data_IF_577435118558
#
_entry.id   IF_577435118558
#
_cell.length_a   1.000
_cell.length_b   1.000
_cell.length_c   1.000
_cell.angle_alpha   90.00
_cell.angle_beta   90.00
_cell.angle_gamma   90.00
#
_symmetry.space_group_name_H-M   'P 1'
#
loop_
_entity.id
_entity.type
_entity.pdbx_description
1 polymer ?
#
# COMPACT_ATOMS: atom_id res chain seq x y z
N UNK A 1 6.93 -1.69 24.06
CA UNK A 1 7.56 -2.09 22.62
C UNK A 1 6.44 -0.81 22.13
N UNK A 2 7.11 -0.44 20.94
CA UNK A 2 7.01 0.92 20.13
C UNK A 2 6.24 0.59 18.86
N UNK A 3 4.86 0.62 18.76
CA UNK A 3 4.27 0.23 17.20
C UNK A 3 5.08 0.87 16.10
N UNK A 4 5.87 0.81 15.72
CA UNK A 4 6.67 1.43 14.35
C UNK A 4 6.08 1.44 13.47
N UNK A 5 5.61 2.66 12.85
CA UNK A 5 4.82 3.20 12.03
C UNK A 5 5.52 2.78 10.31
N UNK A 6 4.88 1.46 10.09
CA UNK A 6 5.16 0.94 8.89
C UNK A 6 4.34 1.98 7.42
N UNK A 7 5.16 2.75 6.81
CA UNK A 7 4.39 3.21 5.71
C UNK A 7 4.59 2.29 4.45
N UNK A 8 3.64 1.68 3.95
CA UNK A 8 3.09 0.93 3.09
C UNK A 8 3.61 1.77 1.88
N UNK A 9 3.88 1.39 0.47
CA UNK A 9 4.08 2.04 -0.67
C UNK A 9 2.47 2.32 -0.77
N UNK A 10 2.37 3.33 -1.78
CA UNK A 10 1.05 3.58 -2.22
C UNK A 10 0.47 2.80 -3.23
N UNK A 11 -0.80 2.42 -2.58
CA UNK A 11 -2.01 0.87 -2.91
C UNK A 11 -2.75 2.39 -4.07
N UNK A 12 -3.28 1.38 -5.16
CA UNK A 12 -4.16 1.74 -5.61
C UNK A 12 -5.34 1.74 -5.17
N UNK A 13 -6.28 2.82 -5.43
CA UNK A 13 -8.01 2.51 -4.72
C UNK A 13 -8.53 1.15 -5.85
N UNK A 14 -9.26 -0.31 -5.28
CA UNK A 14 -9.73 -0.74 -6.69
C UNK A 14 -11.00 -0.43 -6.82
N UNK A 15 -12.02 -0.25 -5.68
CA UNK A 15 -13.32 0.19 -5.65
C UNK A 15 -13.85 1.25 -4.48
N UNK A 16 -14.45 1.98 -5.04
CA UNK A 16 -15.50 3.03 -4.47
C UNK A 16 -16.77 2.53 -3.26
N UNK A 17 -17.02 1.78 -2.54
CA UNK A 17 -17.88 1.28 -1.98
C UNK A 17 -19.46 2.49 -1.61
N UNK A 18 -18.49 3.67 -1.04
CA UNK A 18 -19.26 4.53 -0.83
C UNK A 18 -18.31 5.73 -1.17
N UNK A 19 -19.32 7.42 -0.76
CA UNK A 19 -18.35 8.26 -0.75
C UNK A 19 -16.87 8.55 0.17
N UNK A 20 -17.70 7.73 1.74
CA UNK A 20 -16.47 7.79 2.41
C UNK A 20 -15.73 6.79 3.14
N UNK A 21 -16.30 5.59 2.14
CA UNK A 21 -15.48 4.26 2.37
C UNK A 21 -15.05 3.48 0.56
N UNK A 22 -13.91 2.86 0.84
CA UNK A 22 -12.80 3.00 -0.31
C UNK A 22 -12.33 1.60 -0.29
N UNK A 23 -12.21 0.75 -0.83
CA UNK A 23 -11.11 -0.82 -1.06
C UNK A 23 -9.83 -0.26 -1.60
N UNK A 24 -9.10 -0.59 -0.90
CA UNK A 24 -7.43 -0.43 -1.60
C UNK A 24 -7.02 -2.03 -1.62
N UNK A 25 -5.92 -1.64 -3.27
CA UNK A 25 -5.37 -3.41 -3.48
C UNK A 25 -4.66 -3.72 -2.89
N UNK A 26 -4.54 -3.98 -1.71
CA UNK A 26 -3.91 -4.67 -0.42
C UNK A 26 -2.82 -5.91 -0.77
N UNK A 27 -2.06 -6.52 -0.39
CA UNK A 27 -1.89 -7.89 -0.31
C UNK A 27 -2.18 -8.64 0.69
N UNK A 28 -2.83 -9.86 0.39
CA UNK A 28 -3.44 -10.84 1.24
C UNK A 28 -2.46 -11.65 2.10
N UNK A 29 -1.57 -11.03 1.87
CA UNK A 29 0.16 -11.38 2.72
C UNK A 29 0.25 -10.25 4.24
N UNK A 30 -0.69 -9.36 3.78
CA UNK A 30 -0.80 -8.01 4.65
C UNK A 30 -1.81 -8.41 6.36
N UNK A 31 -2.30 -9.39 6.29
CA UNK A 31 -3.30 -9.58 7.42
C UNK A 31 -4.38 -8.67 7.95
N UNK A 32 -4.66 -7.15 6.63
CA UNK A 32 -5.47 -6.18 7.01
C UNK A 32 -6.71 -5.99 5.89
N UNK A 33 -7.33 -5.50 6.88
CA UNK A 33 -8.65 -5.06 5.72
C UNK A 33 -8.56 -4.16 5.06
N UNK A 34 -8.78 -4.64 3.35
CA UNK A 34 -8.59 -3.78 2.25
C UNK A 34 -9.64 -2.70 1.99
N UNK A 35 -10.52 -2.73 3.23
CA UNK A 35 -11.75 -1.74 3.56
C UNK A 35 -10.99 -0.25 4.62
N UNK A 36 -11.07 1.02 3.56
CA UNK A 36 -10.39 1.93 4.19
C UNK A 36 -11.77 3.18 4.08
N UNK A 37 -11.30 3.80 5.27
CA UNK A 37 -12.40 5.48 5.39
C UNK A 37 -11.60 6.21 4.61
N UNK A 38 -12.23 7.60 3.83
CA UNK A 38 -11.59 8.13 3.17
C UNK A 38 -10.90 9.29 4.20
N UNK A 39 -10.66 9.42 5.48
CA UNK A 39 -10.56 9.96 6.63
C UNK A 39 -9.08 9.14 6.43
N UNK A 40 -8.77 8.12 6.65
CA UNK A 40 -7.79 7.02 6.91
C UNK A 40 -6.68 6.83 5.47
N UNK A 41 -7.33 7.52 4.64
CA UNK A 41 -6.51 7.46 3.19
C UNK A 41 -5.98 9.29 2.83
N UNK A 42 -4.33 8.35 2.68
CA UNK A 42 -3.94 9.82 2.29
C UNK A 42 -3.58 9.79 1.08
N UNK A 43 -3.70 11.40 0.10
CA UNK A 43 -2.92 11.14 -1.50
C UNK A 43 -1.62 10.83 -1.35
N UNK A 44 -1.48 9.64 -2.14
CA UNK A 44 0.44 9.77 -2.43
C UNK A 44 0.18 10.77 -3.60
N UNK A 45 1.15 11.57 -3.38
CA UNK A 45 1.73 12.69 -4.38
C UNK A 45 2.87 11.01 -5.02
N UNK A 46 2.35 10.76 -6.02
CA UNK A 46 3.34 10.16 -6.59
C UNK A 46 4.39 10.50 -7.72
N UNK A 47 4.52 12.14 -7.76
CA UNK A 47 5.18 12.99 -8.53
C UNK A 47 6.72 12.77 -7.54
N UNK A 48 6.70 12.25 -8.51
CA UNK A 48 8.95 11.85 -8.55
C UNK A 48 9.28 11.06 -7.61
N UNK A 49 10.48 10.09 -7.88
CA UNK A 49 11.25 9.71 -7.50
C UNK A 49 11.84 8.31 -6.50
N UNK A 50 10.30 7.70 -6.14
CA UNK A 50 10.67 6.54 -4.82
C UNK A 50 10.12 5.30 -5.37
N UNK A 51 9.77 5.34 -6.74
CA UNK A 51 9.34 3.64 -7.09
C UNK A 51 10.71 3.28 -8.02
N UNK A 52 11.49 3.51 -7.73
CA UNK A 52 12.32 3.01 -8.88
C UNK A 52 13.99 2.32 -7.57
N UNK A 53 13.75 2.10 -6.46
CA UNK A 53 14.80 1.64 -5.39
C UNK A 53 14.53 0.09 -5.11
N UNK A 54 13.37 -0.10 -4.91
CA UNK A 54 12.92 -1.57 -4.46
C UNK A 54 11.50 -2.59 -5.07
N UNK A 55 11.88 -2.90 -6.19
CA UNK A 55 11.78 -4.02 -7.36
C UNK A 55 13.67 -4.82 -7.66
N UNK A 56 13.99 -4.71 -6.21
CA UNK A 56 14.84 -6.20 -6.14
C UNK A 56 14.40 -7.11 -5.66
N UNK A 57 13.21 -7.92 -6.42
CA UNK A 57 12.72 -9.37 -6.44
C UNK A 57 14.34 -10.09 -5.89
N UNK A 58 13.97 -10.82 -5.27
CA UNK A 58 14.71 -12.00 -4.32
C UNK A 58 14.72 -12.66 -5.52
N UNK A 59 15.15 -12.65 -6.51
CA UNK A 59 15.63 -13.94 -7.27
C UNK A 59 16.23 -14.92 -6.93
N UNK A 60 16.24 -15.54 -5.84
CA UNK A 60 16.40 -17.14 -5.19
C UNK A 60 16.59 -18.25 -6.59
N UNK A 61 18.00 -17.92 -6.81
CA UNK A 61 18.13 -18.83 -8.28
C UNK A 61 19.37 -18.82 -8.74
N UNK A 62 20.36 -19.63 -7.75
CA UNK A 62 21.62 -20.65 -8.17
C UNK A 62 23.06 -19.77 -8.40
N UNK A 63 23.88 -20.02 -8.14
CA UNK A 63 25.32 -20.76 -8.17
C UNK A 63 25.60 -21.83 -7.14
#
# INVERSE_FOLDING_TARGET
SKLQAQKYSSFKVTRKVNDNVYVVALPDSMNISNTFNVTDIHECRADEALYQDKVEFFKGGRD
#
